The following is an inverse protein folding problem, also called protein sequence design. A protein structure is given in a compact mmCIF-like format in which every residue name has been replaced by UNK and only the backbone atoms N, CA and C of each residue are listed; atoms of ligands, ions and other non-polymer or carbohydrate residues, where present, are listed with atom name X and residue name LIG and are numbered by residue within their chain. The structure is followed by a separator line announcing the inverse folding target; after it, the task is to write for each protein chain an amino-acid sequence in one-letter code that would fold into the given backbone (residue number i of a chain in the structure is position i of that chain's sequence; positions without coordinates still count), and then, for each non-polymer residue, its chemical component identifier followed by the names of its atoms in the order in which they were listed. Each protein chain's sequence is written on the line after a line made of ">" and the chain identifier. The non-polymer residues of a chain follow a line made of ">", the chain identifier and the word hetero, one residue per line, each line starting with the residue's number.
data_IF_525599228635
#
_entry.id   IF_525599228635
#
_cell.length_a   1.000
_cell.length_b   1.000
_cell.length_c   1.000
_cell.angle_alpha   90.00
_cell.angle_beta   90.00
_cell.angle_gamma   90.00
#
_symmetry.space_group_name_H-M   'P 1'
#
loop_
_entity.id
_entity.type
_entity.pdbx_description
1 polymer ?
#
# COMPACT_ATOMS: atom_id res chain seq x y z
N UNK A 1 -53.11 21.86 26.60
CA UNK A 1 -53.11 21.89 25.08
C UNK A 1 -51.82 20.54 24.31
N UNK A 2 -52.67 19.65 24.24
CA UNK A 2 -51.17 18.76 23.47
C UNK A 2 -51.20 19.00 22.22
N UNK A 3 -50.16 19.60 21.33
CA UNK A 3 -49.89 19.43 20.34
C UNK A 3 -49.52 17.89 19.77
N UNK A 4 -50.96 17.28 19.59
CA UNK A 4 -50.61 15.95 18.62
C UNK A 4 -50.16 16.50 17.67
N UNK A 5 -48.79 15.79 17.59
CA UNK A 5 -48.16 16.09 16.08
C UNK A 5 -49.21 15.06 14.88
N UNK A 6 -49.00 15.16 13.70
CA UNK A 6 -49.86 14.84 12.64
C UNK A 6 -49.10 13.37 12.29
N UNK A 7 -50.13 12.23 12.32
CA UNK A 7 -49.20 11.26 12.39
C UNK A 7 -48.71 11.03 11.14
N UNK A 8 -48.96 11.49 9.94
CA UNK A 8 -48.13 11.64 8.49
C UNK A 8 -46.75 12.05 8.89
N UNK A 9 -46.29 12.93 9.75
CA UNK A 9 -45.47 13.41 9.75
C UNK A 9 -43.67 12.79 10.35
N UNK A 10 -44.71 12.05 11.65
CA UNK A 10 -43.95 11.25 11.74
C UNK A 10 -43.40 9.56 11.01
N UNK A 11 -44.27 9.30 10.12
CA UNK A 11 -44.03 8.73 8.61
C UNK A 11 -43.31 9.14 8.07
N UNK A 12 -42.96 10.26 7.40
CA UNK A 12 -42.69 11.19 6.56
C UNK A 12 -40.72 10.93 6.72
N UNK A 13 -41.21 11.52 8.21
CA UNK A 13 -39.72 11.80 9.10
C UNK A 13 -38.73 10.36 9.06
N UNK A 14 -39.85 9.20 9.36
CA UNK A 14 -38.99 7.68 9.36
C UNK A 14 -38.57 7.52 7.81
N UNK A 15 -39.33 7.93 6.89
CA UNK A 15 -38.78 7.43 5.20
C UNK A 15 -38.13 7.77 4.78
N UNK A 16 -37.78 9.72 5.34
CA UNK A 16 -36.57 10.42 5.23
C UNK A 16 -35.12 10.06 5.48
N UNK A 17 -35.23 9.25 6.82
CA UNK A 17 -34.14 8.73 7.44
C UNK A 17 -33.46 7.57 6.92
N UNK A 18 -34.54 6.65 7.17
CA UNK A 18 -33.88 5.20 5.41
C UNK A 18 -33.30 5.92 4.31
N UNK A 19 -34.16 6.45 3.50
CA UNK A 19 -33.32 6.93 2.28
C UNK A 19 -32.05 7.80 2.56
N UNK A 20 -32.34 8.58 3.52
CA UNK A 20 -31.07 9.34 3.73
C UNK A 20 -29.69 8.04 4.10
N UNK A 21 -29.96 6.97 5.29
CA UNK A 21 -29.18 5.47 5.29
C UNK A 21 -28.55 4.92 4.12
N UNK A 22 -29.89 5.00 2.87
CA UNK A 22 -29.45 3.99 1.74
C UNK A 22 -28.50 5.15 1.27
N UNK A 23 -28.61 6.39 0.71
CA UNK A 23 -27.44 7.42 0.01
C UNK A 23 -26.20 7.41 1.00
N UNK A 24 -26.12 7.26 2.54
CA UNK A 24 -25.02 7.29 3.20
C UNK A 24 -24.29 5.91 2.48
N UNK A 25 -25.10 5.15 2.46
CA UNK A 25 -24.48 3.10 2.23
C UNK A 25 -23.95 3.28 1.09
N UNK A 26 -24.42 3.97 0.06
CA UNK A 26 -23.96 4.29 -1.33
C UNK A 26 -23.13 5.18 -1.82
N UNK A 27 -23.23 6.49 -1.53
CA UNK A 27 -22.03 7.38 -1.80
C UNK A 27 -20.88 7.69 -0.64
N UNK A 28 -21.54 7.42 0.32
CA UNK A 28 -20.39 7.93 1.46
C UNK A 28 -19.11 6.35 1.78
N UNK A 29 -20.17 5.25 1.84
CA UNK A 29 -19.88 4.20 2.72
C UNK A 29 -18.82 3.26 1.36
N UNK A 30 -20.08 2.95 0.31
CA UNK A 30 -18.73 2.75 -0.42
C UNK A 30 -17.64 3.40 -1.27
N UNK A 31 -18.13 4.52 -1.06
CA UNK A 31 -16.44 5.64 -2.10
C UNK A 31 -16.00 5.35 -0.95
N UNK A 32 -15.74 5.48 0.15
CA UNK A 32 -14.49 5.17 1.09
C UNK A 32 -14.19 3.66 1.15
N UNK A 33 -14.74 2.77 0.76
CA UNK A 33 -14.48 1.81 0.50
C UNK A 33 -13.55 0.91 -1.14
N UNK A 34 -13.95 1.93 -1.49
CA UNK A 34 -12.84 1.85 -2.78
C UNK A 34 -11.67 2.40 -2.76
N UNK A 35 -11.50 3.99 -1.92
CA UNK A 35 -10.76 4.29 -1.41
C UNK A 35 -9.60 3.88 -0.64
N UNK A 36 -10.52 2.66 0.45
CA UNK A 36 -9.74 1.59 0.99
C UNK A 36 -8.73 0.76 0.33
N UNK A 37 -9.71 0.16 -0.56
CA UNK A 37 -8.98 -0.58 -1.29
C UNK A 37 -7.95 -0.77 -2.24
N UNK A 38 -7.78 0.52 -3.25
CA UNK A 38 -6.70 1.45 -3.38
C UNK A 38 -5.57 1.74 -2.57
N UNK A 39 -5.93 2.02 -1.61
CA UNK A 39 -4.42 2.06 -0.57
C UNK A 39 -3.75 0.80 -0.25
N UNK A 40 -4.73 -0.30 -0.34
CA UNK A 40 -4.27 -1.66 -0.22
C UNK A 40 -3.46 -1.97 -1.52
N UNK A 41 -4.40 -2.25 -2.13
CA UNK A 41 -3.71 -1.88 -3.56
C UNK A 41 -2.16 -1.64 -3.47
N UNK A 42 -1.85 -0.30 -3.21
CA UNK A 42 -0.54 0.63 -2.91
C UNK A 42 0.22 -0.53 -2.16
N UNK A 43 -0.68 -0.66 -1.16
CA UNK A 43 0.53 -1.65 -0.08
C UNK A 43 0.91 -2.67 -0.59
N UNK A 44 0.19 -3.69 -1.33
CA UNK A 44 0.79 -4.69 -1.49
C UNK A 44 1.76 -4.65 -2.72
N UNK A 45 1.44 -3.78 -3.50
CA UNK A 45 2.35 -3.49 -4.67
C UNK A 45 3.69 -2.99 -4.37
N UNK A 46 3.73 -2.19 -3.21
CA UNK A 46 4.60 -1.25 -2.76
C UNK A 46 5.93 -2.35 -2.09
N UNK A 47 4.97 -3.62 -1.32
CA UNK A 47 5.79 -5.07 -0.88
C UNK A 47 6.19 -5.86 -1.76
N UNK A 48 5.71 -5.98 -2.76
CA UNK A 48 6.25 -6.89 -3.47
C UNK A 48 7.73 -6.38 -4.13
N UNK A 49 7.41 -4.44 -4.11
CA UNK A 49 8.76 -4.08 -5.47
C UNK A 49 9.70 -3.96 -3.71
N UNK A 50 9.34 -3.74 -2.79
CA UNK A 50 10.38 -3.65 -1.57
C UNK A 50 11.23 -5.31 -1.64
N UNK A 51 10.49 -6.54 -1.98
CA UNK A 51 11.07 -8.13 -1.96
C UNK A 51 11.93 -7.89 -3.53
N UNK A 52 11.34 -7.65 -4.45
CA UNK A 52 12.15 -7.37 -5.72
C UNK A 52 13.09 -6.82 -5.63
N UNK A 53 13.55 -5.67 -4.80
CA UNK A 53 14.15 -4.58 -4.59
C UNK A 53 15.84 -5.53 -3.57
N UNK A 54 14.79 -6.12 -2.76
CA UNK A 54 15.79 -7.11 -1.78
C UNK A 54 16.95 -8.16 -2.29
N UNK A 55 16.14 -8.45 -3.57
CA UNK A 55 16.33 -9.63 -4.50
C UNK A 55 17.52 -9.17 -5.33
N UNK A 56 17.37 -7.90 -5.87
CA UNK A 56 18.34 -7.10 -6.46
C UNK A 56 19.77 -6.75 -5.33
N UNK A 57 19.96 -6.35 -4.30
CA UNK A 57 20.60 -6.50 -3.06
C UNK A 57 21.35 -7.86 -3.51
N UNK A 58 20.14 -8.80 -2.84
CA UNK A 58 21.45 -10.02 -2.61
C UNK A 58 22.19 -10.48 -4.05
N UNK A 59 21.53 -10.34 -4.67
CA UNK A 59 22.21 -10.78 -6.50
C UNK A 59 23.69 -9.88 -6.72
N UNK A 60 23.90 -8.32 -6.17
CA UNK A 60 24.58 -7.58 -6.23
C UNK A 60 25.33 -8.10 -4.88
N UNK A 61 25.40 -8.58 -3.96
CA UNK A 61 26.28 -9.11 -3.10
C UNK A 61 27.17 -10.70 -3.46
N UNK A 62 26.27 -11.15 -3.88
CA UNK A 62 26.55 -12.98 -4.65
C UNK A 62 27.65 -12.52 -5.82
N UNK A 63 27.31 -11.41 -6.32
CA UNK A 63 28.13 -10.71 -7.94
C UNK A 63 29.42 -10.49 -7.21
N UNK A 64 29.46 -9.82 -6.18
CA UNK A 64 30.81 -9.31 -5.41
C UNK A 64 31.62 -10.12 -4.94
N UNK A 65 30.92 -11.21 -4.24
CA UNK A 65 31.77 -12.43 -3.91
C UNK A 65 32.32 -13.45 -5.19
N UNK A 66 31.26 -13.13 -6.60
CA UNK A 66 31.96 -14.03 -7.38
C UNK A 66 33.18 -13.43 -8.05
N UNK A 67 33.14 -12.02 -7.90
CA UNK A 67 33.98 -11.11 -8.48
C UNK A 67 35.38 -11.45 -7.25
N UNK A 68 35.39 -11.28 -6.53
CA UNK A 68 36.13 -11.44 -5.28
C UNK A 68 37.31 -12.92 -5.13
N UNK A 69 36.14 -14.07 -5.71
CA UNK A 69 37.15 -15.73 -5.72
C UNK A 69 37.49 -15.32 -7.43
N UNK A 70 36.81 -14.91 -8.30
CA UNK A 70 37.44 -14.38 -9.49
C UNK A 70 39.25 -14.02 -9.44
N UNK A 71 38.96 -12.67 -8.74
CA UNK A 71 39.88 -12.79 -8.95
C UNK A 71 41.39 -12.94 -7.88
N UNK A 72 41.03 -13.80 -6.98
CA UNK A 72 41.57 -14.23 -5.90
C UNK A 72 42.12 -15.80 -6.50
N UNK A 73 41.77 -16.38 -7.46
CA UNK A 73 42.01 -17.91 -8.36
C UNK A 73 42.79 -17.54 -9.24
N UNK A 74 42.69 -16.44 -9.89
CA UNK A 74 43.17 -16.04 -11.12
C UNK A 74 45.14 -15.98 -11.12
N UNK A 75 45.76 -16.72 -11.77
CA UNK A 75 46.78 -16.56 -11.82
C UNK A 75 47.91 -15.39 -11.93
N UNK A 76 48.93 -15.43 -11.30
CA UNK A 76 49.26 -13.70 -11.90
C UNK A 76 49.32 -13.74 -13.25
N UNK A 77 49.08 -12.42 -13.98
CA UNK A 77 49.47 -12.27 -15.54
C UNK A 77 48.23 -13.21 -16.69
N UNK A 78 47.23 -13.46 -16.22
CA UNK A 78 46.79 -14.47 -17.64
C UNK A 78 45.06 -13.53 -17.03
N UNK A 79 45.09 -12.70 -18.62
CA UNK A 79 43.83 -11.71 -18.64
C UNK A 79 42.69 -12.70 -18.71
N UNK A 80 41.34 -11.88 -17.91
CA UNK A 80 39.94 -12.69 -18.24
C UNK A 80 39.66 -12.61 -19.19
N UNK A 81 38.35 -13.56 -20.15
CA UNK A 81 37.78 -13.30 -20.86
C UNK A 81 36.83 -11.84 -20.84
N UNK A 82 37.34 -10.99 -21.74
CA UNK A 82 37.07 -9.66 -21.88
C UNK A 82 35.19 -10.00 -21.66
N UNK A 83 35.09 -11.20 -22.42
CA UNK A 83 33.29 -11.35 -22.33
C UNK A 83 33.27 -11.74 -21.11
N UNK A 84 33.42 -12.24 -20.09
CA UNK A 84 33.19 -12.44 -19.05
C UNK A 84 33.50 -11.41 -17.70
N UNK A 85 34.14 -10.64 -18.24
CA UNK A 85 34.22 -9.21 -17.41
C UNK A 85 33.17 -8.21 -17.32
N UNK A 86 33.00 -8.21 -18.66
CA UNK A 86 32.22 -6.75 -19.25
C UNK A 86 30.12 -7.94 -18.89
N UNK A 87 30.22 -9.46 -18.47
CA UNK A 87 28.73 -9.61 -18.05
C UNK A 87 28.82 -9.54 -16.71
N UNK A 88 30.14 -9.78 -16.05
CA UNK A 88 30.19 -9.34 -14.82
C UNK A 88 29.75 -8.24 -14.33
N UNK A 89 30.30 -7.28 -15.18
CA UNK A 89 29.96 -5.80 -14.59
C UNK A 89 29.20 -5.10 -15.67
N UNK A 90 28.46 -5.78 -16.29
CA UNK A 90 27.07 -4.89 -17.80
C UNK A 90 26.13 -4.33 -16.39
N UNK A 91 25.64 -4.84 -14.87
CA UNK A 91 25.26 -4.28 -14.08
C UNK A 91 25.42 -2.94 -13.66
N UNK A 92 26.40 -2.59 -13.73
CA UNK A 92 27.14 -1.69 -13.34
C UNK A 92 27.72 -0.15 -14.84
N UNK A 93 26.64 0.24 -15.33
CA UNK A 93 26.62 0.96 -16.35
C UNK A 93 27.98 2.03 -16.10
N UNK A 94 28.47 2.15 -15.52
CA UNK A 94 30.06 3.20 -14.97
C UNK A 94 31.35 2.42 -15.17
N UNK A 95 31.03 0.78 -14.88
CA UNK A 95 32.24 0.05 -14.77
C UNK A 95 32.85 -0.63 -16.08
N UNK A 96 31.77 -1.26 -16.95
CA UNK A 96 31.99 -2.07 -17.81
C UNK A 96 33.07 -1.83 -18.84
N UNK A 97 33.91 -0.46 -18.80
CA UNK A 97 34.86 -0.21 -19.33
C UNK A 97 36.36 -0.28 -18.80
N UNK A 98 35.85 -1.07 -16.69
CA UNK A 98 36.92 -0.83 -15.86
C UNK A 98 37.80 -1.91 -15.83
N UNK A 99 39.17 -2.12 -15.74
CA UNK A 99 39.43 -3.29 -15.86
C UNK A 99 39.36 -4.21 -14.90
N UNK A 100 39.33 -5.62 -14.60
CA UNK A 100 38.90 -6.68 -13.52
C UNK A 100 40.40 -6.46 -13.04
N UNK A 101 41.29 -6.25 -12.22
CA UNK A 101 42.30 -6.10 -11.90
C UNK A 101 42.68 -6.11 -10.34
N UNK A 102 43.41 -6.30 -9.45
CA UNK A 102 43.59 -5.97 -8.13
C UNK A 102 43.85 -4.69 -8.07
N UNK A 103 44.33 -3.69 -8.42
CA UNK A 103 44.48 -2.36 -8.41
C UNK A 103 43.13 -1.87 -8.56
N UNK A 104 41.84 -2.13 -9.12
CA UNK A 104 41.20 -1.47 -9.82
C UNK A 104 39.61 -2.43 -8.88
N UNK A 105 40.13 -3.19 -8.09
CA UNK A 105 38.48 -3.88 -7.07
C UNK A 105 38.34 -2.89 -6.38
N UNK A 106 39.51 -1.79 -5.51
CA UNK A 106 38.59 -1.20 -4.58
C UNK A 106 37.46 0.15 -5.36
N UNK A 107 37.96 0.43 -6.78
CA UNK A 107 36.47 1.05 -7.61
C UNK A 107 35.61 0.14 -7.62
N UNK A 108 35.29 -0.83 -7.88
CA UNK A 108 34.23 -1.77 -8.34
C UNK A 108 33.13 -1.64 -7.35
N UNK A 109 34.69 -2.34 -5.92
CA UNK A 109 33.75 -2.19 -4.80
C UNK A 109 32.93 -1.36 -4.20
N UNK A 110 33.90 0.09 -4.19
CA UNK A 110 32.90 1.26 -4.32
C UNK A 110 31.25 1.38 -4.99
N UNK A 111 31.76 1.29 -6.48
CA UNK A 111 30.52 0.79 -7.12
C UNK A 111 29.36 0.14 -6.90
N UNK A 112 29.57 -0.76 -6.44
CA UNK A 112 28.89 -1.61 -5.71
C UNK A 112 27.69 -1.34 -4.33
N UNK A 113 28.52 -0.74 -3.63
CA UNK A 113 28.54 -0.25 -2.27
C UNK A 113 27.52 0.86 -2.73
N UNK A 114 27.82 1.67 -3.77
CA UNK A 114 26.98 2.74 -4.35
C UNK A 114 25.57 2.45 -4.34
N UNK A 115 25.54 1.09 -5.41
CA UNK A 115 24.45 0.57 -5.58
C UNK A 115 23.52 0.08 -4.86
N UNK A 116 24.11 -0.49 -3.96
CA UNK A 116 23.55 -1.08 -2.67
C UNK A 116 22.93 -0.01 -1.68
N UNK A 117 23.20 0.81 -1.51
CA UNK A 117 22.57 2.24 -0.96
C UNK A 117 21.56 2.84 -1.66
N UNK A 118 21.69 3.24 -2.87
CA UNK A 118 20.40 3.12 -3.50
C UNK A 118 19.29 2.15 -3.52
N UNK A 119 19.62 0.91 -3.73
CA UNK A 119 18.50 0.05 -3.21
C UNK A 119 18.19 0.08 -2.47
N UNK A 120 19.03 0.26 -1.37
CA UNK A 120 18.45 0.45 0.12
C UNK A 120 17.76 1.38 0.79
N UNK A 121 17.87 2.65 0.21
CA UNK A 121 17.32 3.86 0.21
C UNK A 121 15.31 3.90 -0.51
N UNK A 122 15.52 3.03 -1.60
CA UNK A 122 14.46 2.92 -2.14
C UNK A 122 13.72 1.70 -1.62
N UNK A 123 14.49 0.57 -0.65
CA UNK A 123 13.48 0.38 -0.08
C UNK A 123 12.94 0.57 1.18
N UNK A 124 14.18 2.13 1.77
CA UNK A 124 13.24 2.68 3.11
C UNK A 124 12.40 3.66 2.25
N UNK A 125 12.39 4.19 1.28
CA UNK A 125 11.33 4.97 1.34
C UNK A 125 9.90 4.44 0.73
N UNK A 126 10.02 3.28 0.15
CA UNK A 126 8.87 2.51 -0.07
C UNK A 126 8.11 1.93 1.42
N UNK A 127 9.01 1.43 2.14
CA UNK A 127 8.51 0.87 3.45
C UNK A 127 7.81 2.19 4.53
N UNK A 128 8.49 3.35 4.02
CA UNK A 128 7.97 4.97 4.46
C UNK A 128 6.79 5.03 4.23
N UNK A 129 6.64 5.00 3.25
CA UNK A 129 5.43 5.23 2.24
C UNK A 129 4.06 4.09 2.50
N UNK A 130 4.48 2.75 2.67
CA UNK A 130 4.16 1.81 3.35
C UNK A 130 3.32 2.30 4.52
N UNK A 131 4.10 2.76 5.07
CA UNK A 131 3.66 3.35 7.03
C UNK A 131 2.40 4.13 6.93
N UNK A 132 2.66 5.21 6.09
CA UNK A 132 1.93 6.68 5.56
C UNK A 132 0.55 5.64 5.35
N UNK A 133 0.62 5.00 3.90
CA UNK A 133 -0.58 4.23 3.84
C UNK A 133 -1.19 3.21 4.75
N UNK A 134 -0.73 2.95 5.28
CA UNK A 134 -1.34 1.98 6.72
C UNK A 134 -2.07 3.21 7.73
N UNK A 135 -1.45 3.91 7.92
CA UNK A 135 -1.87 4.84 8.73
C UNK A 135 -3.69 5.41 8.10
N UNK A 136 -3.60 5.98 7.28
CA UNK A 136 -4.77 6.52 5.51
C UNK A 136 -5.56 5.43 5.69
N UNK A 137 -5.17 3.84 5.68
CA UNK A 137 -6.27 2.95 5.77
C UNK A 137 -7.49 2.93 7.11
N UNK A 138 -6.02 3.07 8.07
CA UNK A 138 -7.08 2.82 9.17
C UNK A 138 -8.23 3.97 9.47
N UNK A 139 -7.50 5.49 8.91
CA UNK A 139 -8.67 6.25 9.20
C UNK A 139 -9.76 6.39 8.20
N UNK A 140 -9.58 5.67 6.95
CA UNK A 140 -10.76 5.47 6.02
C UNK A 140 -11.75 4.43 6.61
N UNK A 141 -11.07 3.35 7.26
CA UNK A 141 -11.91 2.36 7.94
C UNK A 141 -12.92 2.67 9.05
N UNK A 142 -11.94 3.50 9.91
CA UNK A 142 -12.44 4.11 11.09
C UNK A 142 -13.63 4.49 10.70
N UNK A 143 -13.90 5.58 9.46
CA UNK A 143 -14.71 6.95 8.91
C UNK A 143 -15.87 5.64 8.45
N UNK A 144 -15.17 4.59 7.75
CA UNK A 144 -16.60 3.52 6.92
C UNK A 144 -17.34 3.23 8.16
N UNK A 145 -16.30 2.93 9.46
CA UNK A 145 -17.20 2.34 10.49
C UNK A 145 -18.13 3.30 11.08
N UNK A 146 -17.81 4.56 11.37
CA UNK A 146 -19.10 5.23 11.91
C UNK A 146 -20.03 5.74 11.30
N UNK A 147 -19.62 5.72 9.47
CA UNK A 147 -20.59 5.95 8.83
C UNK A 147 -21.75 4.77 8.80
N UNK A 148 -21.20 3.36 8.91
CA UNK A 148 -22.13 2.29 8.96
C UNK A 148 -22.87 2.53 10.06
N UNK A 149 -22.08 2.32 11.12
CA UNK A 149 -23.08 2.62 12.71
C UNK A 149 -24.08 4.03 12.33
N UNK A 150 -24.06 4.91 11.90
CA UNK A 150 -24.79 6.01 11.44
C UNK A 150 -25.94 5.51 11.03
N UNK A 151 -25.38 5.04 9.44
CA UNK A 151 -26.59 4.45 8.62
C UNK A 151 -27.78 3.20 9.03
N UNK A 152 -27.07 2.84 10.25
CA UNK A 152 -27.99 1.19 10.97
C UNK A 152 -28.61 2.40 11.79
N UNK A 153 -28.45 2.68 12.84
CA UNK A 153 -28.58 3.93 13.45
C UNK A 153 -30.21 4.64 12.99
N UNK A 154 -29.87 5.35 11.74
CA UNK A 154 -31.11 6.27 11.25
C UNK A 154 -32.27 4.99 10.45
N UNK A 155 -32.17 3.92 9.99
CA UNK A 155 -32.57 2.54 9.47
C UNK A 155 -33.45 2.27 10.46
N UNK A 156 -32.71 2.29 11.62
CA UNK A 156 -33.65 1.32 12.77
C UNK A 156 -34.53 2.74 13.60
N UNK A 157 -34.28 3.69 13.81
CA UNK A 157 -34.85 4.83 14.02
C UNK A 157 -36.04 5.26 12.90
N UNK A 158 -35.74 5.29 11.84
CA UNK A 158 -36.65 5.19 11.21
C UNK A 158 -37.59 3.93 10.72
N UNK A 159 -37.47 3.32 10.96
CA UNK A 159 -38.05 1.77 10.79
C UNK A 159 -39.14 1.95 12.27
N UNK A 160 -38.67 2.38 13.08
CA UNK A 160 -39.54 2.33 14.68
C UNK A 160 -40.13 3.38 14.57
N UNK A 161 -40.03 4.75 13.69
CA UNK A 161 -40.97 5.73 13.22
C UNK A 161 -42.17 5.37 12.90
N UNK A 162 -42.11 4.04 11.72
CA UNK A 162 -42.89 4.20 10.69
C UNK A 162 -44.15 2.72 11.75
N UNK A 163 -43.20 2.16 12.37
CA UNK A 163 -44.00 1.46 13.23
C UNK A 163 -44.72 1.94 14.40
N UNK A 164 -44.63 2.88 14.72
CA UNK A 164 -44.83 3.89 15.75
C UNK A 164 -45.96 4.31 15.23
N UNK A 165 -46.23 4.58 14.05
CA UNK A 165 -47.34 5.16 13.72
C UNK A 165 -48.89 3.92 13.49
N UNK A 166 -48.60 2.68 13.29
CA UNK A 166 -49.45 1.26 13.49
C UNK A 166 -49.50 1.23 15.16
N UNK A 167 -48.91 1.43 16.27
CA UNK A 167 -49.22 1.85 17.28
C UNK A 167 -50.35 2.79 18.14
N UNK A 168 -50.57 3.85 17.20
CA UNK A 168 -51.29 5.04 17.27
C UNK A 168 -52.47 5.00 16.71
N UNK A 169 -52.70 3.75 16.19
CA UNK A 169 -54.09 3.68 15.81
C UNK A 169 -54.70 2.75 17.02
N UNK A 170 -55.97 3.00 17.54
CA UNK A 170 -56.58 2.33 18.49
C UNK A 170 -56.82 0.86 17.96
N UNK A 171 -57.21 0.11 18.20
CA UNK A 171 -58.07 -1.24 17.51
C UNK A 171 -59.46 -0.36 18.04
N UNK A 172 -60.81 0.00 16.71
CA UNK A 172 -61.94 -0.24 17.04
C UNK A 172 -62.66 -1.57 17.34
#
# INVERSE_FOLDING_TARGET
>A
MQIGLPTWVIVATGLVMNVIAALMTNFVIDGLGEKAAVVEETQSSNNQLIQLTWQQVDALERRRETLLIILTTQEEGRELPEMLVSQLLSPFSDMTDTPLDMANINKIMLGIDQQQDLLRNKIDTLYLDNLQLADSYREIVSSISNYRNLALFLQILGLALIMARDLSRKPD
#
